data_IF_751167169104
#
_entry.id   IF_751167169104
#
_cell.length_a   1.000
_cell.length_b   1.000
_cell.length_c   1.000
_cell.angle_alpha   90.00
_cell.angle_beta   90.00
_cell.angle_gamma   90.00
#
_symmetry.space_group_name_H-M   'P 1'
#
loop_
_entity.id
_entity.type
_entity.pdbx_description
1 polymer ?
#
# COMPACT_ATOMS: atom_id res chain seq x y z
N UNK A 1 13.00 22.06 4.42
CA UNK A 1 12.61 21.07 4.20
C UNK A 1 13.48 20.37 3.12
N UNK A 2 13.16 18.96 2.68
CA UNK A 2 13.69 18.25 1.99
C UNK A 2 13.36 18.29 0.47
N UNK A 3 13.74 18.80 -0.98
CA UNK A 3 13.02 18.91 -1.97
C UNK A 3 13.24 17.78 -3.05
N UNK A 4 12.22 17.24 -3.65
CA UNK A 4 12.25 16.26 -3.94
C UNK A 4 13.65 16.31 -5.69
N UNK A 5 13.71 15.60 -6.45
CA UNK A 5 14.58 15.28 -7.33
C UNK A 5 13.97 15.89 -8.64
N UNK A 6 14.65 16.18 -9.50
CA UNK A 6 14.08 16.20 -10.99
C UNK A 6 14.25 15.35 -12.06
N UNK A 7 13.16 15.44 -12.57
CA UNK A 7 13.07 14.58 -13.60
C UNK A 7 14.01 13.87 -14.24
N UNK A 8 15.17 14.97 -14.90
CA UNK A 8 16.34 14.80 -15.33
C UNK A 8 17.45 13.23 -14.09
N UNK A 9 17.42 14.05 -13.15
CA UNK A 9 18.46 13.40 -12.15
C UNK A 9 17.54 12.04 -12.04
N UNK A 10 16.47 11.74 -12.14
CA UNK A 10 15.91 10.31 -11.67
C UNK A 10 15.99 9.42 -13.13
N UNK A 11 15.79 10.33 -14.07
CA UNK A 11 15.95 9.06 -15.34
C UNK A 11 17.73 8.90 -15.57
N UNK A 12 18.28 9.79 -15.17
CA UNK A 12 20.22 9.66 -15.21
C UNK A 12 20.24 8.67 -14.22
N UNK A 13 20.05 8.42 -12.49
CA UNK A 13 19.62 7.25 -11.75
C UNK A 13 18.98 5.98 -12.20
N UNK A 14 17.92 6.04 -12.56
CA UNK A 14 17.61 4.82 -13.55
C UNK A 14 18.27 4.28 -14.92
N UNK A 15 18.71 5.11 -15.71
CA UNK A 15 19.63 4.83 -16.82
C UNK A 15 20.77 3.45 -16.06
N UNK A 16 21.48 4.44 -14.87
CA UNK A 16 22.71 3.72 -14.50
C UNK A 16 22.82 2.89 -13.76
N UNK A 17 21.32 2.84 -12.96
CA UNK A 17 21.11 1.35 -12.25
C UNK A 17 21.25 0.00 -13.42
N UNK A 18 19.76 0.38 -14.61
CA UNK A 18 19.65 0.01 -15.61
C UNK A 18 20.91 -1.07 -16.36
N UNK A 19 21.85 0.02 -16.60
CA UNK A 19 23.15 -0.89 -17.16
C UNK A 19 23.90 -1.60 -16.28
N UNK A 20 23.64 -1.77 -14.72
CA UNK A 20 24.41 -2.66 -13.96
C UNK A 20 23.26 -3.90 -13.30
N UNK A 21 22.10 -3.42 -13.45
CA UNK A 21 20.92 -4.30 -12.88
C UNK A 21 20.17 -5.07 -13.83
N UNK A 22 19.76 -6.39 -14.15
CA UNK A 22 19.09 -7.10 -14.69
C UNK A 22 17.65 -5.99 -14.81
N UNK A 23 16.65 -5.68 -13.61
CA UNK A 23 15.44 -5.43 -12.97
C UNK A 23 15.30 -4.37 -12.03
N UNK A 24 15.56 -3.22 -13.34
CA UNK A 24 15.15 -1.56 -12.53
C UNK A 24 13.81 -1.01 -12.82
N UNK A 25 13.16 -0.31 -12.16
CA UNK A 25 11.90 0.14 -12.35
C UNK A 25 11.59 1.33 -11.76
N UNK A 26 10.14 1.77 -11.84
CA UNK A 26 9.96 3.26 -11.29
C UNK A 26 8.84 2.36 -10.23
N UNK A 27 8.89 2.73 -8.69
CA UNK A 27 7.96 2.36 -7.98
C UNK A 27 6.52 2.87 -8.03
N UNK A 28 6.46 3.86 -8.97
CA UNK A 28 4.82 4.64 -9.39
C UNK A 28 3.58 3.82 -9.92
N UNK A 29 4.11 2.70 -10.41
CA UNK A 29 3.34 1.65 -10.88
C UNK A 29 2.42 1.12 -9.80
N UNK A 30 1.91 0.42 -10.07
CA UNK A 30 0.96 -0.84 -9.23
C UNK A 30 1.85 -1.79 -8.37
N UNK A 31 1.79 -1.82 -7.10
CA UNK A 31 2.75 -2.66 -6.27
C UNK A 31 2.27 -4.46 -5.90
N UNK A 32 1.27 -4.29 -6.87
CA UNK A 32 1.05 -5.82 -6.46
C UNK A 32 0.20 -5.57 -5.54
N UNK A 33 0.00 -7.33 -5.33
CA UNK A 33 -0.68 -8.01 -4.23
C UNK A 33 -0.07 -8.38 -3.15
N UNK A 34 1.25 -9.15 -3.49
CA UNK A 34 2.13 -9.68 -2.57
C UNK A 34 2.64 -8.85 -1.25
N UNK A 35 1.61 -8.63 -0.59
CA UNK A 35 2.29 -8.51 0.52
C UNK A 35 2.83 -9.81 1.71
N UNK A 36 3.32 -9.29 2.58
CA UNK A 36 4.00 -10.19 3.53
C UNK A 36 2.90 -10.64 4.72
N UNK A 37 2.97 -11.79 5.26
CA UNK A 37 1.93 -11.98 6.41
C UNK A 37 2.98 -12.21 7.44
N UNK A 38 2.96 -11.89 8.78
CA UNK A 38 3.82 -11.72 9.96
C UNK A 38 3.16 -12.78 10.91
N UNK A 39 1.71 -13.25 10.54
CA UNK A 39 1.19 -13.63 11.87
C UNK A 39 0.11 -12.62 12.38
N UNK A 40 0.21 -11.54 12.15
CA UNK A 40 -1.13 -10.21 13.17
C UNK A 40 -1.39 -9.66 11.91
N UNK A 41 -2.82 -10.21 11.64
CA UNK A 41 -3.35 -9.76 10.63
C UNK A 41 -4.00 -8.30 10.51
N UNK A 42 -4.31 -7.66 12.13
CA UNK A 42 -4.78 -6.50 12.01
C UNK A 42 -3.72 -5.11 11.80
N UNK A 43 -2.27 -5.69 12.78
CA UNK A 43 -1.75 -5.17 13.28
C UNK A 43 -0.32 -4.85 11.67
N UNK A 44 -0.25 -6.36 10.44
CA UNK A 44 0.02 -6.07 9.18
C UNK A 44 -1.06 -4.99 8.78
N UNK A 45 -2.32 -5.12 8.58
CA UNK A 45 -3.11 -4.53 7.45
C UNK A 45 -2.84 -2.90 7.95
N UNK A 46 -3.00 -2.55 9.31
CA UNK A 46 -2.47 -1.41 9.64
C UNK A 46 -1.35 -0.48 9.41
N UNK A 47 -0.23 -1.58 9.75
CA UNK A 47 0.84 -1.04 9.52
C UNK A 47 1.42 -1.11 7.78
N UNK A 48 0.42 -1.66 6.68
CA UNK A 48 0.95 -1.37 5.42
C UNK A 48 0.15 -0.13 5.08
N UNK A 49 -0.86 -0.12 5.07
CA UNK A 49 -2.30 1.02 5.58
C UNK A 49 -1.86 2.19 5.54
N UNK A 50 -1.27 2.69 6.61
CA UNK A 50 -0.52 3.81 7.49
C UNK A 50 0.41 4.23 5.75
N UNK A 51 0.98 3.64 5.25
CA UNK A 51 2.49 3.88 4.52
C UNK A 51 1.55 4.18 2.83
N UNK A 52 0.33 3.54 2.49
CA UNK A 52 0.00 3.48 1.56
C UNK A 52 -1.52 2.65 1.05
N UNK A 53 -2.44 3.09 0.38
CA UNK A 53 -3.44 2.55 0.00
C UNK A 53 -3.80 1.34 -0.40
N UNK A 54 -4.41 -0.12 0.39
CA UNK A 54 -4.40 -1.43 -0.34
C UNK A 54 -5.61 -1.15 -1.45
N UNK A 55 -5.44 -1.98 -2.23
CA UNK A 55 -7.09 -2.00 -3.18
C UNK A 55 -7.54 -3.43 -2.14
N UNK A 56 -9.01 -3.35 -2.81
CA UNK A 56 -9.92 -4.57 -2.17
C UNK A 56 -9.48 -5.92 -2.79
N UNK A 57 -8.89 -6.06 -4.07
CA UNK A 57 -8.59 -7.12 -4.46
C UNK A 57 -7.50 -7.74 -3.23
N UNK A 58 -6.31 -6.43 -3.39
CA UNK A 58 -5.28 -6.79 -2.25
C UNK A 58 -5.83 -7.49 -0.96
N UNK A 59 -6.32 -6.58 -0.49
CA UNK A 59 -7.16 -6.93 1.05
C UNK A 59 -7.58 -8.85 1.11
N UNK A 60 -8.68 -8.78 -0.14
CA UNK A 60 -9.20 -9.70 -0.60
C UNK A 60 -8.43 -10.81 0.03
N UNK A 61 -7.41 -10.76 -1.14
CA UNK A 61 -6.12 -12.00 -1.27
C UNK A 61 -5.35 -11.62 0.01
N UNK A 62 -4.96 -10.53 0.83
CA UNK A 62 -4.41 -11.32 1.98
C UNK A 62 -5.52 -11.66 3.41
N UNK A 63 -6.59 -11.33 3.28
CA UNK A 63 -7.38 -12.02 4.15
C UNK A 63 -7.12 -13.31 3.74
N UNK A 64 -6.96 -14.34 2.63
CA UNK A 64 -7.19 -15.13 2.07
C UNK A 64 -6.06 -16.01 2.36
N UNK A 65 -4.60 -15.59 2.36
CA UNK A 65 -3.68 -15.79 3.13
C UNK A 65 -3.76 -15.68 4.73
N UNK A 66 -4.17 -15.30 5.25
CA UNK A 66 -4.52 -15.61 6.87
C UNK A 66 -5.45 -16.28 7.38
N UNK A 67 -6.05 -16.88 6.65
CA UNK A 67 -7.40 -17.90 6.72
C UNK A 67 -8.38 -16.76 7.19
N UNK A 68 -8.57 -15.15 6.69
CA UNK A 68 -9.16 -14.74 7.66
C UNK A 68 -10.80 -13.89 6.84
N UNK A 69 -11.83 -13.35 7.52
CA UNK A 69 -13.09 -13.45 6.94
C UNK A 69 -12.96 -11.61 7.09
N UNK A 70 -13.81 -11.27 5.57
CA UNK A 70 -13.94 -10.07 5.46
C UNK A 70 -14.56 -9.02 6.93
N UNK A 71 -15.14 -9.72 7.78
CA UNK A 71 -15.93 -8.85 9.20
C UNK A 71 -14.39 -8.41 9.99
N UNK A 72 -13.25 -8.49 9.52
CA UNK A 72 -12.23 -7.75 10.06
C UNK A 72 -11.89 -6.40 9.74
N UNK A 73 -12.07 -6.50 8.34
CA UNK A 73 -12.18 -5.05 7.72
C UNK A 73 -13.40 -4.49 7.97
N UNK A 74 -14.68 -5.06 8.29
CA UNK A 74 -15.73 -4.13 9.18
C UNK A 74 -15.78 -3.57 10.07
N UNK A 75 -14.84 -4.75 11.10
CA UNK A 75 -14.60 -3.85 12.49
C UNK A 75 -13.78 -3.02 12.45
N UNK A 76 -12.52 -3.48 12.01
CA UNK A 76 -11.48 -1.72 11.61
C UNK A 76 -12.10 -0.35 11.19
N UNK A 77 -13.04 -0.66 9.81
CA UNK A 77 -13.72 0.29 9.82
C UNK A 77 -14.27 1.13 10.54
N UNK A 78 -15.79 0.42 11.10
CA UNK A 78 -16.57 0.64 12.57
C UNK A 78 -15.52 1.21 13.55
N UNK A 79 -14.12 0.71 14.11
CA UNK A 79 -13.31 0.90 15.20
C UNK A 79 -12.77 2.44 14.70
N UNK A 80 -13.25 3.12 13.47
CA UNK A 80 -12.32 4.21 12.60
C UNK A 80 -10.82 3.87 12.28
N UNK A 81 -10.43 2.70 12.31
CA UNK A 81 -8.88 2.43 12.16
C UNK A 81 -8.53 2.38 11.01
N UNK A 82 -9.79 1.88 9.69
CA UNK A 82 -9.42 1.92 8.73
C UNK A 82 -10.53 3.26 7.60
N UNK A 83 -10.35 3.13 6.72
CA UNK A 83 -11.49 4.40 6.00
C UNK A 83 -11.29 3.41 4.43
N UNK A 84 -12.54 3.21 4.03
CA UNK A 84 -12.91 2.84 2.75
C UNK A 84 -13.14 4.43 1.73
N UNK A 85 -12.32 4.16 0.41
CA UNK A 85 -12.62 5.26 -1.00
C UNK A 85 -12.73 4.78 -1.78
N UNK A 86 -13.36 5.72 -2.50
CA UNK A 86 -13.37 5.29 -3.80
C UNK A 86 -12.88 5.73 -4.58
N UNK A 87 -11.79 5.50 -5.97
CA UNK A 87 -10.91 6.25 -6.79
C UNK A 87 -10.97 5.25 -8.08
N UNK A 88 -11.33 6.33 -8.99
CA UNK A 88 -11.77 5.23 -10.38
C UNK A 88 -12.46 4.23 -10.58
N UNK A 89 -13.06 3.85 -9.78
CA UNK A 89 -14.04 2.88 -9.79
C UNK A 89 -13.74 1.69 -8.50
N UNK A 90 -12.33 2.12 -8.08
CA UNK A 90 -11.60 1.00 -7.00
C UNK A 90 -11.76 1.40 -6.02
N UNK A 91 -12.19 0.17 -5.34
CA UNK A 91 -12.16 0.47 -3.70
C UNK A 91 -10.51 0.60 -3.12
N UNK A 92 -10.06 1.33 -2.33
CA UNK A 92 -9.00 1.39 -1.57
C UNK A 92 -9.22 1.44 0.15
N UNK A 93 -8.51 0.89 0.93
CA UNK A 93 -8.58 0.81 2.14
C UNK A 93 -7.48 1.35 3.06
N UNK A 94 -7.05 2.23 3.56
CA UNK A 94 -5.82 3.39 4.26
C UNK A 94 -6.53 3.15 5.98
N UNK A 95 -5.17 3.29 6.56
CA UNK A 95 -5.20 3.74 7.70
C UNK A 95 -5.52 5.04 8.25
N UNK A 96 -7.04 5.41 8.48
CA UNK A 96 -7.11 6.85 9.31
C UNK A 96 -6.16 7.55 9.27
N UNK A 97 -5.52 8.62 8.82
CA UNK A 97 -5.02 9.97 8.90
C UNK A 97 -5.20 10.45 10.17
N UNK A 98 -4.54 10.37 11.39
CA UNK A 98 -4.59 11.29 12.59
C UNK A 98 -4.91 13.38 12.29
N UNK A 99 -6.51 13.28 12.38
CA UNK A 99 -6.59 14.66 11.89
C UNK A 99 -5.36 15.66 12.73
N UNK A 100 -4.36 16.73 11.91
CA UNK A 100 -3.89 17.65 12.93
C UNK A 100 -4.70 18.34 13.03
N UNK A 101 -4.86 18.84 14.28
CA UNK A 101 -5.95 19.88 14.70
C UNK A 101 -4.62 21.40 14.56
#
# INVERSE_FOLDING_TARGET
>A
GIQPASDQALNIAYQVFKENLANVEYLIGYEGNEFGFSGNLEEDLLGITSVHPMREEAVREYLKKAGADWRVITNLIKKGSLIELKYQGKNFYLRKLPVKA
#
